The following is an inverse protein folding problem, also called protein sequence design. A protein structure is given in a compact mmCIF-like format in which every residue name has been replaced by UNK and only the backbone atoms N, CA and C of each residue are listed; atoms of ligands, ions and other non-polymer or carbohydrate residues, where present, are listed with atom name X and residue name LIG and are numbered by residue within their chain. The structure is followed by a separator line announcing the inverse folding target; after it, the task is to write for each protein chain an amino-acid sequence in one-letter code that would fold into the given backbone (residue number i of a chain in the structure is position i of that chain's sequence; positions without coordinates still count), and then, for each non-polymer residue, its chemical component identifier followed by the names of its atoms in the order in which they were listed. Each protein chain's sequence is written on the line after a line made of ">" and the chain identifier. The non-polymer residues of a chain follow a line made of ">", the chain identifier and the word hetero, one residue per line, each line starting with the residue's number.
data_IF_224634448387
#
_entry.id   IF_224634448387
#
_cell.length_a   1.000
_cell.length_b   1.000
_cell.length_c   1.000
_cell.angle_alpha   90.00
_cell.angle_beta   90.00
_cell.angle_gamma   90.00
#
_symmetry.space_group_name_H-M   'P 1'
#
loop_
_entity.id
_entity.type
_entity.pdbx_description
1 polymer ?
#
# COMPACT_ATOMS: atom_id res chain seq x y z
N UNK A 1 -16.29 -24.83 1.93
CA UNK A 1 -16.97 -23.78 1.01
C UNK A 1 -17.02 -22.46 1.30
N UNK A 2 -15.94 -21.51 0.90
CA UNK A 2 -16.13 -20.20 1.51
C UNK A 2 -15.55 -19.15 -0.52
N UNK A 3 -16.49 -18.41 -1.36
CA UNK A 3 -16.41 -17.64 -2.16
C UNK A 3 -16.54 -16.66 -2.00
N UNK A 4 -15.77 -15.57 -1.36
CA UNK A 4 -15.91 -14.54 -1.43
C UNK A 4 -15.89 -13.53 -2.54
N UNK A 5 -16.51 -13.36 -3.28
CA UNK A 5 -16.49 -12.95 -4.97
C UNK A 5 -16.92 -11.28 -4.49
N UNK A 6 -15.82 -10.49 -3.16
CA UNK A 6 -16.42 -9.44 -3.20
C UNK A 6 -15.32 -9.04 -4.24
N UNK A 7 -15.18 -7.69 -4.62
CA UNK A 7 -13.99 -7.05 -5.38
C UNK A 7 -12.43 -6.86 -4.36
N UNK A 8 -11.69 -7.86 -4.75
CA UNK A 8 -10.46 -7.20 -4.17
C UNK A 8 -9.81 -6.55 -4.21
N UNK A 9 -10.28 -5.52 -3.31
CA UNK A 9 -8.97 -4.43 -3.27
C UNK A 9 -8.01 -4.70 -2.77
N UNK A 10 -7.23 -4.32 -3.07
CA UNK A 10 -5.37 -5.01 -2.09
C UNK A 10 -4.49 -3.68 -2.46
N UNK A 11 -4.52 -2.73 -1.63
CA UNK A 11 -3.18 -1.60 -1.32
C UNK A 11 -2.20 -1.89 -1.20
N UNK A 12 -1.33 -1.19 -2.28
CA UNK A 12 0.49 -1.92 -2.34
C UNK A 12 0.98 -0.52 -2.14
N UNK A 13 1.93 -0.17 -0.98
CA UNK A 13 2.76 1.09 -0.67
C UNK A 13 4.01 0.44 -0.83
N UNK A 14 5.03 1.68 -1.27
CA UNK A 14 6.31 1.44 -2.05
C UNK A 14 7.06 2.41 -1.97
N UNK A 15 8.27 2.63 -2.16
CA UNK A 15 9.11 3.78 -1.83
C UNK A 15 9.10 4.18 -0.57
N UNK A 16 8.33 3.73 0.80
CA UNK A 16 8.92 3.99 1.85
C UNK A 16 10.69 3.96 2.32
N UNK A 17 11.12 2.87 1.64
CA UNK A 17 12.03 2.40 2.08
C UNK A 17 13.89 3.57 1.71
N UNK A 18 13.00 4.98 0.48
CA UNK A 18 13.39 5.99 0.28
C UNK A 18 13.20 7.38 1.17
N UNK A 19 12.61 6.94 2.19
CA UNK A 19 12.73 8.04 3.16
C UNK A 19 13.30 7.46 4.51
N UNK A 20 13.45 6.16 4.76
CA UNK A 20 14.55 5.52 5.89
C UNK A 20 13.30 4.59 6.50
N UNK A 21 12.51 4.34 5.95
CA UNK A 21 10.90 4.00 6.73
C UNK A 21 11.44 2.02 6.94
N UNK A 22 11.30 1.34 7.83
CA UNK A 22 11.30 0.44 7.74
C UNK A 22 9.90 -0.37 7.02
N UNK A 23 10.43 -1.30 5.87
CA UNK A 23 8.89 -1.43 5.80
C UNK A 23 8.22 -2.79 6.19
N UNK A 24 9.23 -3.59 7.10
CA UNK A 24 8.90 -4.93 8.57
C UNK A 24 7.89 -4.26 9.35
N UNK A 25 8.11 -2.61 9.87
CA UNK A 25 7.29 -2.16 11.05
C UNK A 25 6.30 -1.65 10.12
N UNK A 26 6.29 -0.64 9.27
CA UNK A 26 5.02 -0.29 8.43
C UNK A 26 3.82 -1.54 8.48
N UNK A 27 4.66 -2.42 7.99
CA UNK A 27 3.95 -3.75 7.29
C UNK A 27 2.70 -4.08 8.87
N UNK A 28 3.75 -4.06 9.42
CA UNK A 28 2.95 -4.60 11.28
C UNK A 28 2.06 -3.71 11.87
N UNK A 29 2.25 -2.49 11.54
CA UNK A 29 1.75 -1.38 12.37
C UNK A 29 0.20 -1.02 11.62
N UNK A 30 0.33 -1.31 10.23
CA UNK A 30 -0.90 -1.38 9.26
C UNK A 30 -1.53 -3.05 9.83
N UNK A 31 -1.28 -3.61 9.64
CA UNK A 31 -1.55 -4.82 10.14
C UNK A 31 -2.28 -4.78 11.50
N UNK A 32 -1.65 -4.54 12.42
CA UNK A 32 -2.05 -3.95 13.47
C UNK A 32 -3.13 -3.34 14.00
N UNK A 33 -3.08 -1.76 13.06
CA UNK A 33 -3.95 -0.74 13.49
C UNK A 33 -5.25 -0.68 12.34
N UNK A 34 -5.23 -1.74 10.78
CA UNK A 34 -6.51 -2.17 10.29
C UNK A 34 -7.35 -3.05 10.51
N UNK A 35 -6.74 -4.37 11.04
CA UNK A 35 -6.95 -5.67 11.44
C UNK A 35 -6.74 -6.31 10.21
N UNK A 36 -6.26 -6.01 8.93
CA UNK A 36 -5.81 -6.41 7.45
C UNK A 36 -5.01 -7.04 7.93
N UNK A 37 -5.20 -7.79 6.58
CA UNK A 37 -3.42 -8.98 6.11
C UNK A 37 -2.22 -8.08 5.47
N UNK A 38 -1.60 -7.73 5.93
CA UNK A 38 -0.69 -7.25 5.54
C UNK A 38 0.86 -8.24 4.96
N UNK A 39 1.35 -8.08 3.93
CA UNK A 39 2.98 -8.72 3.79
C UNK A 39 4.06 -8.20 3.31
N UNK A 40 4.95 -8.13 2.83
CA UNK A 40 5.92 -7.39 2.70
C UNK A 40 6.61 -8.02 1.71
N UNK A 41 6.61 -7.72 0.63
CA UNK A 41 6.64 -8.52 -1.04
C UNK A 41 8.24 -7.71 -1.39
N UNK A 42 9.09 -8.60 -1.68
CA UNK A 42 10.19 -8.14 -2.85
C UNK A 42 10.38 -8.13 -3.72
N UNK A 43 10.01 -7.23 -5.22
CA UNK A 43 10.43 -7.42 -6.73
C UNK A 43 11.58 -7.73 -6.76
N UNK A 44 11.29 -8.74 -8.01
CA UNK A 44 12.69 -9.23 -8.65
C UNK A 44 14.04 -8.12 -8.99
N UNK A 45 13.25 -6.94 -9.06
CA UNK A 45 14.28 -5.63 -9.13
C UNK A 45 15.40 -5.44 -8.05
N UNK A 46 14.92 -5.49 -6.65
CA UNK A 46 15.49 -5.41 -5.74
C UNK A 46 14.97 -4.28 -4.67
N UNK A 47 14.12 -3.82 -4.57
CA UNK A 47 12.88 -3.23 -3.69
C UNK A 47 11.70 -3.87 -2.85
N UNK A 48 11.52 -3.57 -1.98
CA UNK A 48 10.47 -3.70 -0.98
C UNK A 48 9.60 -3.43 -1.25
N UNK A 49 7.88 -3.79 -1.68
CA UNK A 49 7.00 -3.29 -1.33
C UNK A 49 6.24 -4.03 -0.11
N UNK A 50 5.04 -2.92 0.39
CA UNK A 50 3.90 -3.77 1.38
C UNK A 50 2.46 -3.84 0.68
N UNK A 51 2.46 -4.88 0.56
CA UNK A 51 0.77 -5.82 0.28
C UNK A 51 -0.32 -5.30 1.31
N UNK A 52 -1.65 -4.56 1.30
CA UNK A 52 -2.30 -4.87 2.50
C UNK A 52 -3.38 -4.94 1.90
N UNK A 53 -3.98 -6.66 2.10
CA UNK A 53 -5.80 -6.71 1.72
C UNK A 53 -6.76 -6.09 2.22
N UNK A 54 -7.21 -5.37 1.78
CA UNK A 54 -8.42 -4.36 2.10
C UNK A 54 -8.44 -2.80 0.91
N UNK A 55 -9.46 -2.17 1.55
CA UNK A 55 -9.92 -1.02 0.69
C UNK A 55 -8.87 0.07 1.88
N UNK A 56 -8.23 -0.16 2.44
CA UNK A 56 -7.57 0.90 3.15
C UNK A 56 -6.65 2.06 2.52
N UNK A 57 -6.90 2.47 1.61
CA UNK A 57 -6.07 3.38 0.88
C UNK A 57 -5.57 4.60 1.61
N UNK A 58 -6.89 5.52 1.87
CA UNK A 58 -6.92 6.49 2.23
C UNK A 58 -6.57 6.56 3.81
N UNK A 59 -6.76 5.43 4.56
CA UNK A 59 -6.44 4.90 5.71
C UNK A 59 -4.95 5.04 5.76
N UNK A 60 -4.27 4.81 5.15
CA UNK A 60 -2.81 4.20 5.04
C UNK A 60 -1.96 5.50 4.82
N UNK A 61 -2.68 6.29 3.63
CA UNK A 61 -2.58 8.34 3.78
C UNK A 61 -2.41 8.82 4.89
N UNK A 62 -3.86 9.04 5.44
CA UNK A 62 -3.50 9.23 6.74
C UNK A 62 -3.21 8.69 7.47
N UNK A 63 -2.59 7.70 7.86
CA UNK A 63 -1.39 7.33 8.90
C UNK A 63 -0.11 7.58 8.41
N UNK A 64 0.14 7.18 7.31
CA UNK A 64 1.73 7.82 7.00
C UNK A 64 1.86 9.34 7.48
N UNK A 65 1.19 9.95 7.36
CA UNK A 65 1.09 11.83 7.67
C UNK A 65 1.28 11.99 9.13
N UNK A 66 0.35 10.91 9.57
CA UNK A 66 0.31 11.43 11.37
C UNK A 66 1.76 10.80 11.56
N UNK A 67 2.03 9.46 11.06
CA UNK A 67 2.84 8.79 11.75
C UNK A 67 4.01 8.76 11.45
N UNK A 68 4.51 9.40 10.15
CA UNK A 68 5.77 10.00 9.08
C UNK A 68 5.96 11.22 9.35
N UNK A 69 6.18 12.14 9.80
CA UNK A 69 6.28 13.38 9.26
C UNK A 69 7.39 13.91 8.44
N UNK A 70 7.96 12.77 8.31
CA UNK A 70 9.17 12.85 7.00
C UNK A 70 8.66 12.46 5.55
N UNK A 71 7.72 12.18 5.44
CA UNK A 71 7.39 11.61 4.11
C UNK A 71 6.00 13.09 4.10
N UNK A 72 6.60 13.82 3.26
CA UNK A 72 5.08 15.00 2.96
C UNK A 72 4.19 14.54 1.85
N UNK A 73 2.85 15.06 1.77
CA UNK A 73 1.71 14.46 1.20
C UNK A 73 2.07 14.87 -0.59
N UNK A 74 3.15 15.71 -0.98
CA UNK A 74 3.28 15.88 -2.73
C UNK A 74 4.45 14.22 -2.69
N UNK A 75 4.71 13.99 -1.85
CA UNK A 75 5.78 12.74 -1.91
C UNK A 75 4.92 10.97 -1.92
N UNK A 76 3.31 11.77 -1.62
CA UNK A 76 2.69 9.95 -1.29
C UNK A 76 1.74 9.99 -2.91
N UNK A 77 2.06 9.34 -3.92
CA UNK A 77 1.40 9.42 -4.81
C UNK A 77 0.04 7.89 -4.98
N UNK A 78 -0.72 8.48 -4.38
CA UNK A 78 -2.17 7.63 -3.87
C UNK A 78 -2.46 6.62 -5.74
N UNK A 79 -2.31 5.82 -6.34
CA UNK A 79 -2.11 5.62 -7.34
C UNK A 79 -3.51 4.27 -7.10
N UNK A 80 -4.74 5.03 -7.06
CA UNK A 80 -5.84 4.01 -7.29
C UNK A 80 -6.02 3.53 -8.58
N UNK A 81 -5.60 2.32 -8.77
CA UNK A 81 -5.74 1.20 -9.97
C UNK A 81 -6.81 0.19 -10.07
N UNK A 82 -8.19 1.21 -10.19
CA UNK A 82 -9.06 0.67 -11.44
C UNK A 82 -8.48 0.46 -12.17
N UNK A 83 -9.22 -0.82 -12.51
CA UNK A 83 -8.39 -1.63 -13.93
C UNK A 83 -9.33 -0.68 -15.02
N UNK A 84 -8.70 0.17 -15.53
CA UNK A 84 -9.40 0.91 -16.50
C UNK A 84 -9.20 0.00 -17.54
N UNK A 85 -10.38 -0.78 -18.60
CA UNK A 85 -10.33 -1.57 -19.84
C UNK A 85 -10.51 -0.87 -20.59
N UNK A 86 -8.77 -0.26 -21.11
CA UNK A 86 -8.50 0.51 -22.11
C UNK A 86 -8.51 1.87 -22.01
N UNK A 87 -7.53 2.70 -22.60
CA UNK A 87 -7.33 3.62 -23.65
C UNK A 87 -5.82 4.07 -23.98
N UNK A 88 -4.94 3.67 -24.58
CA UNK A 88 -4.16 5.00 -25.64
C UNK A 88 -3.10 5.80 -25.25
N UNK A 89 -1.75 5.42 -25.56
CA UNK A 89 -1.47 5.51 -26.84
C UNK A 89 0.30 5.49 -27.19
N UNK A 90 0.80 4.53 -28.10
CA UNK A 90 1.28 4.65 -29.23
C UNK A 90 1.36 3.94 -30.25
#
# INVERSE_FOLDING_TARGET
>A
NVFFSKRKFVTTVTGLEAFGLENKKVAKDLGKKFATGSSVTKVPSGGEEIVVQGDVSEEIEEFLLEKYPVIPEDNVELVESKIKKGSTTT
#
